data_IF_777914898380
#
_entry.id   IF_777914898380
#
_cell.length_a   1.000
_cell.length_b   1.000
_cell.length_c   1.000
_cell.angle_alpha   90.00
_cell.angle_beta   90.00
_cell.angle_gamma   90.00
#
_symmetry.space_group_name_H-M   'P 1'
#
loop_
_entity.id
_entity.type
_entity.pdbx_description
1 polymer ?
#
# COMPACT_ATOMS: atom_id res chain seq x y z
N UNK A 1 -31.86 17.93 -43.44
CA UNK A 1 -31.44 17.51 -42.19
C UNK A 1 -31.97 16.63 -41.27
N UNK A 2 -33.81 17.28 -41.01
CA UNK A 2 -34.61 16.60 -39.97
C UNK A 2 -34.70 15.18 -40.60
N UNK A 3 -34.77 14.55 -42.55
CA UNK A 3 -35.00 13.54 -43.05
C UNK A 3 -34.08 11.98 -42.81
N UNK A 4 -32.79 13.06 -42.66
CA UNK A 4 -31.42 12.35 -42.01
C UNK A 4 -31.49 11.75 -40.83
N UNK A 5 -32.01 12.85 -40.10
CA UNK A 5 -31.78 11.94 -38.51
C UNK A 5 -33.30 11.02 -38.04
N UNK A 6 -34.09 11.50 -39.07
CA UNK A 6 -35.42 10.51 -38.65
C UNK A 6 -34.78 9.12 -39.04
N UNK A 7 -33.94 8.93 -40.61
CA UNK A 7 -33.64 7.91 -40.69
C UNK A 7 -32.24 7.13 -39.80
N UNK A 8 -31.71 7.64 -39.76
CA UNK A 8 -30.77 7.17 -38.36
C UNK A 8 -31.50 7.06 -37.03
N UNK A 9 -32.23 7.86 -36.96
CA UNK A 9 -32.55 7.57 -35.20
C UNK A 9 -34.19 6.86 -34.90
N UNK A 10 -35.13 6.96 -35.89
CA UNK A 10 -36.33 6.84 -35.67
C UNK A 10 -36.91 5.26 -36.85
N UNK A 11 -36.43 5.28 -37.96
CA UNK A 11 -36.69 4.52 -39.11
C UNK A 11 -36.34 3.10 -38.36
N UNK A 12 -37.36 2.35 -38.58
CA UNK A 12 -36.88 1.12 -38.05
C UNK A 12 -35.94 0.30 -38.89
N UNK A 13 -34.66 -0.47 -38.46
CA UNK A 13 -33.75 -1.22 -39.16
C UNK A 13 -34.66 -2.38 -39.91
N UNK A 14 -34.35 -2.43 -41.52
CA UNK A 14 -35.19 -3.95 -42.54
C UNK A 14 -35.42 -5.01 -41.73
N UNK A 15 -36.76 -5.20 -41.55
CA UNK A 15 -37.15 -5.68 -40.30
C UNK A 15 -37.65 -6.89 -41.18
N UNK A 16 -37.54 -8.26 -40.20
CA UNK A 16 -38.29 -9.45 -40.92
C UNK A 16 -40.05 -9.15 -40.85
N UNK A 17 -40.30 -10.41 -41.86
CA UNK A 17 -41.99 -10.46 -41.81
C UNK A 17 -42.73 -10.29 -40.12
N UNK A 18 -41.85 -10.67 -39.32
CA UNK A 18 -42.03 -10.90 -37.64
C UNK A 18 -42.41 -9.71 -37.02
N UNK A 19 -41.28 -8.34 -38.16
CA UNK A 19 -41.12 -6.98 -37.22
C UNK A 19 -39.93 -7.46 -36.18
N UNK A 20 -39.03 -8.28 -36.24
CA UNK A 20 -38.03 -8.26 -35.54
C UNK A 20 -36.82 -7.56 -36.49
N UNK A 21 -35.77 -6.90 -35.96
CA UNK A 21 -34.42 -6.20 -37.29
C UNK A 21 -33.77 -7.29 -37.90
N UNK A 22 -33.49 -7.15 -39.23
CA UNK A 22 -33.26 -8.70 -39.92
C UNK A 22 -31.95 -9.01 -40.06
N UNK A 23 -32.05 -10.32 -39.78
CA UNK A 23 -30.57 -11.50 -39.42
C UNK A 23 -29.72 -10.69 -39.69
N UNK A 24 -29.60 -10.15 -40.88
CA UNK A 24 -28.42 -9.48 -41.98
C UNK A 24 -27.73 -8.75 -41.03
N UNK A 25 -28.34 -7.65 -40.58
CA UNK A 25 -27.69 -6.20 -39.43
C UNK A 25 -27.50 -6.81 -38.48
N UNK A 26 -27.68 -7.91 -37.68
CA UNK A 26 -27.69 -8.47 -36.33
C UNK A 26 -25.65 -8.85 -36.64
N UNK A 27 -25.88 -10.10 -37.55
CA UNK A 27 -25.10 -11.10 -38.03
C UNK A 27 -23.97 -9.95 -38.25
N UNK A 28 -23.61 -8.97 -39.12
CA UNK A 28 -22.83 -8.07 -39.35
C UNK A 28 -22.60 -7.33 -37.69
N UNK A 29 -23.71 -7.07 -36.99
CA UNK A 29 -22.76 -6.82 -35.64
C UNK A 29 -22.04 -7.11 -34.98
N UNK A 30 -22.70 -8.99 -34.37
CA UNK A 30 -21.96 -9.70 -34.01
C UNK A 30 -20.85 -9.69 -34.34
N UNK A 31 -20.26 -9.78 -36.07
CA UNK A 31 -18.99 -9.99 -36.68
C UNK A 31 -18.02 -8.34 -36.31
N UNK A 32 -18.59 -7.91 -35.68
CA UNK A 32 -17.66 -6.91 -35.84
C UNK A 32 -17.35 -6.47 -34.22
N UNK A 33 -18.11 -7.24 -33.70
CA UNK A 33 -17.87 -7.46 -31.95
C UNK A 33 -16.69 -8.34 -31.95
N UNK A 34 -16.84 -9.51 -32.73
CA UNK A 34 -15.95 -10.60 -32.85
C UNK A 34 -14.41 -10.40 -33.30
N UNK A 35 -14.25 -9.14 -34.16
CA UNK A 35 -13.47 -8.94 -35.07
C UNK A 35 -12.64 -8.15 -33.54
N UNK A 36 -13.05 -6.67 -33.01
CA UNK A 36 -12.96 -6.09 -32.07
C UNK A 36 -12.39 -6.99 -30.86
N UNK A 37 -13.13 -7.70 -30.13
CA UNK A 37 -12.62 -8.57 -29.21
C UNK A 37 -12.50 -9.95 -29.17
N UNK A 38 -12.56 -10.41 -29.82
CA UNK A 38 -11.94 -12.23 -30.59
C UNK A 38 -10.54 -12.31 -29.95
N UNK A 39 -9.53 -11.59 -29.77
CA UNK A 39 -8.13 -11.49 -29.49
C UNK A 39 -8.32 -11.79 -27.61
N UNK A 40 -9.61 -11.48 -27.44
CA UNK A 40 -9.33 -11.26 -25.66
C UNK A 40 -10.48 -12.12 -25.28
N UNK A 41 -11.44 -12.05 -25.92
CA UNK A 41 -12.29 -12.89 -25.67
C UNK A 41 -12.60 -14.00 -26.75
N UNK A 42 -13.00 -15.76 -25.85
CA UNK A 42 -13.64 -16.50 -26.99
C UNK A 42 -14.69 -16.95 -26.27
N UNK A 43 -15.68 -17.39 -27.58
CA UNK A 43 -16.96 -17.75 -27.18
C UNK A 43 -17.64 -18.26 -28.02
N UNK A 44 -18.95 -19.23 -27.94
CA UNK A 44 -19.70 -20.09 -29.36
C UNK A 44 -19.96 -18.44 -29.95
N UNK A 45 -20.41 -18.60 -31.25
CA UNK A 45 -21.02 -17.46 -32.32
C UNK A 45 -22.48 -17.26 -31.54
N UNK A 46 -23.41 -18.00 -30.80
CA UNK A 46 -24.00 -17.79 -29.99
C UNK A 46 -23.71 -16.56 -29.68
N UNK A 47 -23.22 -16.66 -28.41
CA UNK A 47 -22.59 -15.31 -27.89
C UNK A 47 -22.10 -14.05 -28.19
N UNK A 48 -21.88 -14.09 -29.42
CA UNK A 48 -22.07 -12.28 -30.07
C UNK A 48 -22.90 -12.09 -30.27
N UNK A 49 -23.81 -13.16 -30.71
CA UNK A 49 -24.94 -12.68 -31.14
C UNK A 49 -25.86 -12.17 -29.97
N UNK A 50 -25.78 -13.00 -28.60
CA UNK A 50 -26.73 -12.51 -28.07
C UNK A 50 -25.70 -10.95 -27.35
N UNK A 51 -25.22 -10.56 -27.40
CA UNK A 51 -24.41 -9.82 -26.54
C UNK A 51 -24.64 -8.87 -28.20
N UNK A 52 -25.03 -8.63 -29.52
CA UNK A 52 -25.52 -8.25 -30.04
C UNK A 52 -26.69 -7.76 -29.76
N UNK A 53 -27.47 -8.60 -29.95
CA UNK A 53 -29.13 -8.33 -29.67
C UNK A 53 -29.17 -7.30 -28.17
N UNK A 54 -28.91 -7.72 -27.32
CA UNK A 54 -28.66 -6.75 -26.34
C UNK A 54 -28.27 -5.57 -26.52
N UNK A 55 -27.39 -5.53 -26.87
CA UNK A 55 -26.69 -3.54 -27.74
C UNK A 55 -28.31 -2.93 -28.32
N UNK A 56 -28.76 -3.95 -29.68
CA UNK A 56 -29.11 -3.24 -30.29
C UNK A 56 -30.56 -2.94 -29.65
N UNK A 57 -31.41 -3.56 -28.39
CA UNK A 57 -32.17 -3.43 -27.47
C UNK A 57 -32.04 -2.32 -26.90
N UNK A 58 -30.45 -2.39 -26.29
CA UNK A 58 -31.07 -1.09 -24.92
C UNK A 58 -29.76 0.31 -25.45
N UNK A 59 -29.48 0.15 -26.40
CA UNK A 59 -28.78 1.46 -27.08
C UNK A 59 -29.62 1.95 -28.09
N UNK A 60 -29.56 2.99 -28.30
CA UNK A 60 -29.90 3.76 -29.81
C UNK A 60 -28.95 3.51 -30.70
N UNK A 61 -29.08 3.73 -32.31
CA UNK A 61 -28.26 3.67 -33.09
C UNK A 61 -27.14 4.33 -32.97
N UNK A 62 -27.28 6.06 -32.68
CA UNK A 62 -26.26 6.96 -32.80
C UNK A 62 -25.06 6.67 -31.79
N UNK A 63 -25.15 5.68 -30.71
CA UNK A 63 -24.17 5.10 -29.78
C UNK A 63 -23.42 3.85 -29.96
N UNK A 64 -24.12 3.11 -30.70
CA UNK A 64 -23.62 1.81 -31.30
C UNK A 64 -22.47 1.35 -31.50
N UNK A 65 -21.66 2.66 -32.26
CA UNK A 65 -20.18 2.80 -32.56
C UNK A 65 -19.59 2.62 -31.35
N UNK A 66 -19.90 3.61 -30.39
CA UNK A 66 -19.05 3.72 -29.20
C UNK A 66 -19.31 2.75 -27.99
N UNK A 67 -20.58 1.81 -28.39
CA UNK A 67 -20.44 0.47 -27.44
C UNK A 67 -19.70 -0.50 -27.78
N UNK A 68 -19.51 -0.55 -29.40
CA UNK A 68 -18.59 -1.70 -29.42
C UNK A 68 -17.33 -1.77 -28.96
N UNK A 69 -16.75 -0.09 -28.83
CA UNK A 69 -15.60 0.38 -28.25
C UNK A 69 -15.16 -0.13 -26.66
N UNK A 70 -16.48 -0.45 -26.15
CA UNK A 70 -16.49 -1.16 -24.43
C UNK A 70 -16.78 -2.45 -24.46
N UNK A 71 -16.20 -3.16 -23.12
CA UNK A 71 -16.01 -4.39 -22.94
C UNK A 71 -17.36 -4.89 -22.85
N UNK A 72 -17.97 -6.07 -22.97
CA UNK A 72 -19.15 -6.95 -23.04
C UNK A 72 -19.76 -6.50 -21.45
N UNK A 73 -20.94 -6.26 -21.58
CA UNK A 73 -21.90 -5.78 -19.86
C UNK A 73 -21.71 -7.04 -19.16
N UNK A 74 -21.50 -6.93 -17.86
CA UNK A 74 -21.11 -8.03 -16.94
C UNK A 74 -21.74 -9.49 -16.62
N UNK A 75 -23.22 -9.61 -17.61
CA UNK A 75 -23.99 -10.90 -17.40
C UNK A 75 -23.48 -11.41 -19.14
N UNK A 76 -23.18 -10.66 -19.62
CA UNK A 76 -22.59 -11.43 -21.15
C UNK A 76 -21.08 -12.16 -21.13
N UNK A 77 -20.55 -11.24 -20.46
CA UNK A 77 -19.08 -11.31 -19.75
C UNK A 77 -18.46 -12.21 -19.49
N UNK A 78 -19.67 -13.31 -18.67
CA UNK A 78 -19.58 -13.96 -17.55
C UNK A 78 -19.49 -15.26 -18.66
N UNK A 79 -20.32 -15.44 -20.07
CA UNK A 79 -20.29 -16.28 -20.50
C UNK A 79 -18.99 -16.58 -21.83
N UNK A 80 -18.17 -15.88 -21.81
CA UNK A 80 -17.24 -15.37 -22.55
C UNK A 80 -15.74 -15.99 -21.75
N UNK A 81 -14.88 -16.51 -22.23
CA UNK A 81 -13.82 -17.55 -21.72
C UNK A 81 -12.93 -15.80 -22.06
N UNK A 82 -12.14 -15.39 -21.41
CA UNK A 82 -10.76 -15.14 -21.94
C UNK A 82 -9.63 -15.95 -22.85
N UNK A 83 -9.46 -15.14 -23.87
CA UNK A 83 -8.63 -15.63 -25.03
C UNK A 83 -7.26 -16.27 -24.28
N UNK A 84 -6.58 -17.28 -24.11
CA UNK A 84 -4.97 -17.76 -23.80
C UNK A 84 -3.84 -16.90 -23.52
N UNK A 85 -3.93 -16.37 -24.66
CA UNK A 85 -2.97 -14.66 -24.71
C UNK A 85 -3.01 -13.83 -23.93
N UNK A 86 -4.46 -13.06 -23.63
CA UNK A 86 -5.46 -12.28 -22.67
C UNK A 86 -5.16 -12.79 -21.12
N UNK A 87 -5.18 -13.98 -21.12
CA UNK A 87 -5.05 -15.14 -19.56
C UNK A 87 -3.72 -14.63 -19.38
N UNK A 88 -2.51 -15.41 -19.99
CA UNK A 88 -1.45 -15.19 -19.34
C UNK A 88 -0.87 -13.94 -19.94
N UNK A 89 -1.25 -12.69 -20.06
CA UNK A 89 -1.04 -11.58 -20.07
C UNK A 89 -1.14 -11.07 -18.82
N UNK A 90 -2.30 -11.40 -18.03
CA UNK A 90 -3.36 -11.06 -16.80
C UNK A 90 -2.49 -11.58 -15.58
N UNK A 91 -2.21 -12.88 -15.79
CA UNK A 91 -1.42 -13.76 -15.13
C UNK A 91 0.21 -13.28 -14.49
N UNK A 92 0.61 -12.95 -15.67
CA UNK A 92 1.82 -12.23 -15.62
C UNK A 92 1.88 -10.83 -15.02
N UNK A 93 0.68 -10.41 -15.17
CA UNK A 93 0.87 -8.45 -14.88
C UNK A 93 0.58 -8.77 -13.69
N UNK A 94 -0.42 -9.57 -12.96
CA UNK A 94 -0.87 -9.92 -11.45
C UNK A 94 0.51 -10.76 -10.91
N UNK A 95 1.06 -11.57 -11.80
CA UNK A 95 2.34 -12.48 -10.99
C UNK A 95 3.42 -11.13 -10.85
N UNK A 96 4.00 -9.82 -11.32
CA UNK A 96 4.56 -9.34 -11.34
C UNK A 96 4.39 -8.44 -10.37
N UNK A 97 2.56 -8.00 -10.23
CA UNK A 97 2.57 -6.74 -9.04
C UNK A 97 2.49 -7.36 -8.03
N UNK A 98 2.46 -8.87 -7.71
CA UNK A 98 2.52 -9.39 -6.09
C UNK A 98 3.73 -9.75 -5.95
N UNK A 99 4.71 -9.57 -6.65
CA UNK A 99 6.15 -10.27 -6.59
C UNK A 99 6.58 -8.67 -6.27
N UNK A 100 6.47 -7.73 -6.94
CA UNK A 100 6.99 -6.36 -6.57
C UNK A 100 6.31 -5.37 -5.10
N UNK A 101 4.99 -6.16 -4.66
CA UNK A 101 4.32 -6.09 -3.38
C UNK A 101 4.90 -6.67 -2.31
N UNK A 102 5.45 -7.84 -2.70
CA UNK A 102 6.53 -9.01 -1.68
C UNK A 102 7.72 -8.48 -1.31
N UNK A 103 8.72 -8.00 -2.41
CA UNK A 103 9.85 -7.42 -2.63
C UNK A 103 9.60 -6.31 -1.82
N UNK A 104 8.55 -5.13 -1.80
CA UNK A 104 8.60 -4.00 -0.96
C UNK A 104 8.65 -4.28 0.52
N UNK A 105 7.79 -5.54 0.97
CA UNK A 105 7.33 -5.60 2.04
C UNK A 105 8.39 -6.01 2.44
N UNK A 106 9.27 -7.14 2.23
CA UNK A 106 10.61 -7.78 2.44
C UNK A 106 11.78 -6.97 3.06
N UNK A 107 11.97 -5.90 2.05
CA UNK A 107 12.69 -4.57 2.00
C UNK A 107 12.13 -3.51 3.66
N UNK A 108 10.85 -3.02 3.61
CA UNK A 108 10.57 -2.50 4.57
C UNK A 108 10.71 -3.82 6.30
N UNK A 109 10.08 -4.70 6.04
CA UNK A 109 10.27 -6.10 7.28
C UNK A 109 12.16 -5.83 7.81
N UNK A 110 13.33 -6.03 6.96
CA UNK A 110 14.79 -5.72 6.74
C UNK A 110 15.22 -4.32 7.57
N UNK A 111 14.35 -3.30 6.85
CA UNK A 111 14.55 -1.75 7.29
C UNK A 111 14.33 -1.55 9.07
N UNK A 112 13.27 -2.19 9.11
CA UNK A 112 12.39 -2.15 10.48
C UNK A 112 13.14 -3.22 11.60
N UNK A 113 14.07 -4.11 11.32
CA UNK A 113 14.43 -4.84 12.12
C UNK A 113 16.37 -4.19 12.31
N UNK A 114 16.79 -3.45 11.35
CA UNK A 114 17.99 -2.40 11.25
C UNK A 114 17.33 -1.39 12.64
N UNK A 115 15.98 -0.79 12.71
CA UNK A 115 15.81 0.31 13.56
C UNK A 115 15.92 -0.51 15.02
N UNK A 116 15.54 -1.56 15.13
CA UNK A 116 15.11 -2.63 16.60
C UNK A 116 16.80 -2.98 17.05
N UNK A 117 18.17 -3.09 15.85
CA UNK A 117 19.22 -3.18 16.30
C UNK A 117 20.01 -1.94 16.80
N UNK A 118 19.43 -0.84 15.91
CA UNK A 118 19.75 1.01 16.34
C UNK A 118 19.34 0.91 17.98
N UNK A 119 17.87 0.53 18.06
CA UNK A 119 17.24 1.04 19.18
C UNK A 119 18.10 0.18 20.48
N UNK A 120 18.51 -0.96 20.58
CA UNK A 120 18.78 -2.28 21.37
C UNK A 120 20.01 -1.11 21.36
N UNK A 121 21.24 -1.11 20.73
CA UNK A 121 22.43 -0.19 20.69
C UNK A 121 22.25 0.89 21.41
N UNK A 122 21.47 1.78 21.24
CA UNK A 122 20.97 3.23 21.90
C UNK A 122 20.87 2.66 23.09
N UNK A 123 19.49 2.19 23.66
CA UNK A 123 19.91 1.22 24.94
C UNK A 123 20.53 0.73 25.91
N UNK A 124 21.68 0.28 24.96
CA UNK A 124 22.65 -0.38 26.40
C UNK A 124 23.69 1.08 26.00
N UNK A 125 24.38 1.99 24.96
CA UNK A 125 24.69 3.44 25.85
C UNK A 125 24.08 3.89 27.06
N UNK A 126 23.04 4.31 26.63
CA UNK A 126 22.38 5.08 27.98
C UNK A 126 22.50 4.49 29.58
N UNK A 127 22.59 2.33 29.29
CA UNK A 127 22.78 1.96 30.56
C UNK A 127 24.09 2.31 31.03
N UNK A 128 24.98 1.93 29.87
CA UNK A 128 26.19 2.68 29.72
C UNK A 128 26.78 3.75 30.71
N UNK A 129 26.20 4.92 29.90
CA UNK A 129 26.17 6.03 30.52
C UNK A 129 25.71 6.43 32.20
N UNK A 130 24.40 5.37 32.41
CA UNK A 130 24.29 5.64 33.94
C UNK A 130 25.27 5.04 34.95
N UNK A 131 26.38 3.81 34.66
CA UNK A 131 26.93 3.33 35.24
C UNK A 131 27.76 4.63 35.66
N UNK A 132 28.40 5.03 34.29
CA UNK A 132 29.45 6.43 34.69
C UNK A 132 29.25 7.55 35.42
N UNK A 133 27.63 7.66 35.66
CA UNK A 133 27.08 8.60 36.25
C UNK A 133 26.94 8.59 37.89
N UNK A 134 26.91 7.20 38.47
CA UNK A 134 26.70 6.88 39.13
C UNK A 134 27.93 6.13 39.94
N UNK A 135 29.18 5.85 39.06
CA UNK A 135 30.78 6.23 39.90
C UNK A 135 30.77 7.91 39.53
N UNK A 136 30.38 8.58 38.86
CA UNK A 136 30.95 9.61 39.31
C UNK A 136 30.26 10.24 40.57
N UNK A 137 29.14 10.02 40.71
CA UNK A 137 28.51 10.66 42.30
C UNK A 137 28.82 9.93 43.11
N UNK A 138 29.26 8.50 43.08
CA UNK A 138 30.15 8.30 44.13
C UNK A 138 31.23 8.62 44.60
N UNK A 139 32.14 8.79 43.40
CA UNK A 139 33.43 9.68 44.01
C UNK A 139 33.19 11.10 44.26
N UNK A 140 32.18 11.96 44.26
CA UNK A 140 32.01 13.25 44.75
C UNK A 140 31.19 12.82 46.20
N UNK A 141 30.70 11.92 46.23
CA UNK A 141 29.80 11.75 47.82
C UNK A 141 31.29 11.49 48.45
N UNK A 142 32.32 10.56 48.23
CA UNK A 142 33.50 10.45 48.76
C UNK A 142 34.15 11.70 49.55
N UNK A 143 34.37 12.47 48.47
CA UNK A 143 35.17 13.81 48.53
C UNK A 143 34.09 14.83 49.86
N UNK A 144 32.42 14.67 49.71
CA UNK A 144 31.89 15.13 50.39
C UNK A 144 32.07 14.38 52.13
N UNK A 145 31.73 13.41 52.39
CA UNK A 145 32.11 12.86 53.61
C UNK A 145 33.26 13.20 54.24
N UNK A 146 34.44 13.07 53.34
CA UNK A 146 35.93 13.07 53.67
C UNK A 146 36.47 14.87 54.30
N UNK A 147 35.87 15.64 53.48
CA UNK A 147 35.42 16.97 54.43
C UNK A 147 34.79 17.49 55.77
N UNK A 148 34.23 16.52 55.53
CA UNK A 148 32.94 16.36 56.97
C UNK A 148 33.90 15.33 58.26
N UNK A 149 35.15 15.81 58.44
CA UNK A 149 36.21 15.32 59.29
C UNK A 149 35.06 15.86 60.58
N UNK A 150 34.97 14.36 61.95
CA UNK A 150 34.73 14.58 63.41
C UNK A 150 35.25 15.92 64.07
N UNK A 151 34.19 16.45 64.52
CA UNK A 151 34.80 17.64 64.81
C UNK A 151 34.87 18.05 67.00
N UNK A 152 34.95 16.31 67.10
CA UNK A 152 35.80 16.20 68.40
C UNK A 152 37.34 16.22 68.52
N UNK A 153 38.10 17.44 68.13
CA UNK A 153 39.43 17.48 68.16
C UNK A 153 39.28 18.16 69.40
N UNK A 154 39.21 17.07 70.66
CA UNK A 154 39.31 18.22 72.25
C UNK A 154 40.49 18.85 72.31
N UNK A 155 39.94 20.00 72.72
CA UNK A 155 40.91 21.28 72.91
C UNK A 155 42.05 20.98 73.47
N UNK A 156 43.57 20.60 72.72
CA UNK A 156 44.58 20.65 73.28
C UNK A 156 45.20 21.17 74.19
N UNK A 157 44.85 22.53 74.46
CA UNK A 157 45.05 23.29 76.01
C UNK A 157 44.23 23.17 76.96
N UNK A 158 43.35 22.23 76.84
CA UNK A 158 42.81 21.45 78.01
C UNK A 158 43.50 20.62 79.13
N UNK A 159 44.49 20.09 78.20
CA UNK A 159 45.80 19.41 78.87
C UNK A 159 46.95 19.83 79.23
N UNK A 160 47.30 21.03 78.97
CA UNK A 160 48.27 21.86 79.05
C UNK A 160 48.48 21.93 80.65
N UNK A 161 49.67 21.50 81.68
CA UNK A 161 50.02 22.26 82.83
C UNK A 161 50.75 23.02 82.69
N UNK A 162 50.20 24.03 83.50
CA UNK A 162 51.20 25.86 83.21
C UNK A 162 52.48 25.15 84.38
N UNK A 163 53.50 25.59 82.90
CA UNK A 163 55.33 25.21 83.86
C UNK A 163 55.05 26.66 84.41
N UNK A 164 56.13 26.75 86.07
CA UNK A 164 55.88 27.49 86.97
C UNK A 164 57.03 28.08 86.11
N UNK A 165 56.89 30.13 86.05
CA UNK A 165 57.97 30.51 85.93
C UNK A 165 59.12 30.51 86.78
N UNK A 166 60.31 30.31 86.51
CA UNK A 166 61.48 29.97 86.91
C UNK A 166 62.32 31.45 87.04
N UNK A 167 62.36 32.51 85.69
CA UNK A 167 62.82 33.56 85.58
C UNK A 167 62.68 34.65 86.50
N UNK A 168 61.49 34.89 87.24
CA UNK A 168 61.37 35.74 87.95
C UNK A 168 61.14 35.60 89.94
N UNK A 169 62.06 36.26 90.47
CA UNK A 169 62.24 36.04 91.70
C UNK A 169 63.02 36.85 92.26
#
# INVERSE_FOLDING_TARGET
MLASFKRACIDPVATDRAGAASDVTFQEFADRLQQRWGSTFQGAAILWRMWANEMVRSLSRSTWEVAIEQPPPGVVARLFRLAEASLEQQISGISRSANLALYCVNAAIAANNQLLQDWESFGARITENGKCLVARKDVIQSFIDDVLLPRDVADPMERMENIPDVDHV
#
